data_IF_588475926886
#
_entry.id   IF_588475926886
#
_cell.length_a   1.000
_cell.length_b   1.000
_cell.length_c   1.000
_cell.angle_alpha   90.00
_cell.angle_beta   90.00
_cell.angle_gamma   90.00
#
_symmetry.space_group_name_H-M   'P 1'
#
loop_
_entity.id
_entity.type
_entity.pdbx_description
1 polymer ?
#
# COMPACT_ATOMS: atom_id res chain seq x y z
N UNK A 1 5.07 -50.75 28.27
CA UNK A 1 5.54 -50.12 27.19
C UNK A 1 4.70 -49.70 25.99
N UNK A 2 4.10 -48.37 26.55
CA UNK A 2 2.97 -48.00 25.54
C UNK A 2 4.05 -47.09 24.54
N UNK A 3 3.97 -47.39 23.56
CA UNK A 3 4.20 -46.64 21.93
C UNK A 3 2.90 -45.28 22.09
N UNK A 4 4.07 -43.80 22.22
CA UNK A 4 3.63 -42.60 21.98
C UNK A 4 2.86 -42.95 20.69
N UNK A 5 2.11 -42.45 20.29
CA UNK A 5 1.56 -42.17 18.72
C UNK A 5 2.09 -40.99 18.24
N UNK A 6 2.56 -40.94 16.84
CA UNK A 6 3.34 -40.24 16.60
C UNK A 6 2.32 -39.27 16.22
N UNK A 7 3.32 -37.81 16.33
CA UNK A 7 2.34 -36.27 16.04
C UNK A 7 1.24 -36.30 14.59
N UNK A 8 0.41 -36.33 14.87
CA UNK A 8 -0.59 -36.20 13.16
C UNK A 8 -0.71 -34.72 13.41
N UNK A 9 -0.41 -34.06 12.61
CA UNK A 9 -0.70 -33.03 12.57
C UNK A 9 0.42 -31.89 11.78
N UNK A 10 0.53 -31.71 10.49
CA UNK A 10 1.09 -30.91 9.65
C UNK A 10 -0.17 -29.82 9.64
N UNK A 11 0.21 -29.06 10.76
CA UNK A 11 -1.07 -27.66 10.66
C UNK A 11 -0.09 -26.73 9.13
N UNK A 12 -1.03 -27.57 8.43
CA UNK A 12 -1.03 -26.99 7.08
C UNK A 12 -2.32 -25.28 7.41
N UNK A 13 -1.70 -24.70 8.30
CA UNK A 13 -2.45 -23.39 8.89
C UNK A 13 -1.49 -21.96 7.91
N UNK A 14 -2.49 -22.13 6.55
CA UNK A 14 -2.84 -21.17 5.99
C UNK A 14 -2.50 -20.23 6.31
N UNK A 15 -1.15 -19.06 5.71
CA UNK A 15 -0.78 -18.51 5.08
C UNK A 15 0.55 -18.63 4.19
N UNK A 16 0.70 -19.11 3.21
CA UNK A 16 1.45 -19.36 2.15
C UNK A 16 1.41 -17.84 1.59
N UNK A 17 2.81 -17.26 2.61
CA UNK A 17 4.11 -16.86 1.77
C UNK A 17 3.73 -16.50 0.30
N UNK A 18 3.25 -15.90 0.34
CA UNK A 18 2.70 -15.02 -0.95
C UNK A 18 3.62 -13.61 -0.84
N UNK A 19 4.53 -13.54 -1.47
CA UNK A 19 5.47 -12.52 -1.01
C UNK A 19 4.65 -11.20 -1.84
N UNK A 20 3.98 -10.73 -0.69
CA UNK A 20 3.05 -9.77 -0.41
C UNK A 20 3.36 -8.28 -0.72
N UNK A 21 3.42 -8.38 -2.51
CA UNK A 21 4.26 -6.82 -2.71
C UNK A 21 3.01 -5.74 -2.20
N UNK A 22 3.50 -5.22 -1.73
CA UNK A 22 2.90 -4.03 -0.50
C UNK A 22 2.51 -3.11 -2.03
N UNK A 23 1.27 -2.23 -2.16
CA UNK A 23 0.44 -1.85 -3.24
C UNK A 23 1.63 -0.13 -2.93
N UNK A 24 2.67 -0.10 -2.54
CA UNK A 24 3.33 0.77 -2.81
C UNK A 24 4.29 0.98 -3.66
N UNK A 25 4.05 2.06 -4.50
CA UNK A 25 5.08 2.05 -5.86
C UNK A 25 4.24 2.64 -6.81
N UNK A 26 5.32 2.42 -7.77
CA UNK A 26 4.47 3.23 -9.55
C UNK A 26 4.10 1.69 -9.88
N UNK A 27 2.71 1.37 -10.51
CA UNK A 27 2.49 0.18 -11.10
C UNK A 27 1.91 0.31 -12.09
N UNK A 28 2.08 0.00 -13.87
CA UNK A 28 1.99 0.13 -14.74
C UNK A 28 0.52 -0.95 -15.18
N UNK A 29 -0.23 -0.37 -15.43
CA UNK A 29 -1.51 -0.26 -16.16
C UNK A 29 -1.28 -0.71 -17.56
N UNK A 30 -2.72 -1.34 -18.14
CA UNK A 30 -2.94 -1.37 -19.51
C UNK A 30 -3.24 -0.20 -20.05
N UNK A 31 -2.97 -0.05 -21.27
CA UNK A 31 -2.82 1.33 -22.60
C UNK A 31 -2.00 2.26 -21.82
N UNK A 32 -0.71 1.74 -21.40
CA UNK A 32 0.60 2.94 -21.22
C UNK A 32 0.10 3.49 -20.22
N UNK A 33 -0.59 3.39 -19.05
CA UNK A 33 -1.22 4.49 -17.77
C UNK A 33 -0.18 3.63 -16.44
N UNK A 34 -0.51 4.36 -15.41
CA UNK A 34 0.55 3.76 -14.60
C UNK A 34 -0.56 4.40 -13.27
N UNK A 35 -0.62 3.30 -11.93
CA UNK A 35 -1.21 3.29 -10.70
C UNK A 35 -0.13 4.09 -10.00
N UNK A 36 -0.43 5.12 -9.12
CA UNK A 36 0.76 5.22 -7.62
C UNK A 36 -0.17 4.79 -6.47
N UNK A 37 0.59 3.71 -5.93
CA UNK A 37 0.85 3.62 -4.71
C UNK A 37 1.24 4.06 -3.61
N UNK A 38 0.79 4.76 -2.32
CA UNK A 38 0.64 5.25 -1.71
C UNK A 38 0.19 4.56 -0.22
N UNK A 39 0.93 4.38 1.00
CA UNK A 39 0.80 3.54 2.19
C UNK A 39 0.19 4.64 3.36
N UNK A 40 -0.38 4.30 4.12
CA UNK A 40 -0.90 4.51 5.29
C UNK A 40 0.35 4.41 6.57
N UNK A 41 0.75 4.77 7.00
CA UNK A 41 1.92 4.72 8.38
C UNK A 41 1.09 4.41 9.42
N UNK A 42 1.33 2.80 9.89
CA UNK A 42 0.78 2.03 10.17
C UNK A 42 -1.08 1.87 10.51
N UNK A 43 -1.70 2.18 9.29
CA UNK A 43 -3.05 2.20 8.63
C UNK A 43 -3.66 3.36 9.37
N UNK A 44 -3.37 4.74 9.53
CA UNK A 44 -3.77 5.32 10.02
C UNK A 44 -3.16 6.97 9.74
N UNK A 45 -4.04 8.33 9.84
CA UNK A 45 -3.02 9.49 9.66
C UNK A 45 -4.40 10.17 10.08
N UNK A 46 -3.69 11.53 10.78
CA UNK A 46 -4.65 12.64 10.44
C UNK A 46 -5.75 12.88 9.10
N UNK A 47 -6.87 13.30 9.67
CA UNK A 47 -7.88 13.68 7.97
C UNK A 47 -6.94 14.54 7.64
N UNK A 48 -6.60 15.70 8.18
CA UNK A 48 -6.22 17.30 7.39
C UNK A 48 -4.88 16.72 6.38
N UNK A 49 -4.05 15.37 6.31
CA UNK A 49 -3.41 14.92 5.60
C UNK A 49 -3.72 14.03 4.23
N UNK A 50 -4.81 13.77 4.65
CA UNK A 50 -5.76 12.97 3.39
C UNK A 50 -5.98 13.65 2.76
N UNK A 51 -6.78 15.00 3.68
CA UNK A 51 -7.05 15.86 2.72
C UNK A 51 -6.11 17.15 1.78
N UNK A 52 -5.38 17.14 2.60
CA UNK A 52 -3.93 17.66 1.56
C UNK A 52 -3.64 17.12 0.50
N UNK A 53 -3.35 15.52 0.90
CA UNK A 53 -2.73 14.94 0.01
C UNK A 53 -3.70 14.37 -1.31
N UNK A 54 -5.26 14.69 -1.41
CA UNK A 54 -6.75 14.14 -2.02
C UNK A 54 -6.42 15.69 -2.89
N UNK A 55 -6.41 16.77 -2.36
CA UNK A 55 -6.33 18.18 -2.82
C UNK A 55 -5.47 18.47 -4.12
N UNK A 56 -3.77 18.15 -3.40
CA UNK A 56 -2.83 17.64 -4.33
C UNK A 56 -3.04 16.83 -5.42
N UNK A 57 -3.56 15.29 -5.60
CA UNK A 57 -3.71 14.54 -6.31
C UNK A 57 -4.62 15.46 -7.59
N UNK A 58 -6.03 15.90 -7.39
CA UNK A 58 -6.67 16.39 -7.66
C UNK A 58 -6.25 17.72 -8.58
N UNK A 59 -5.41 18.33 -8.08
CA UNK A 59 -4.57 19.54 -8.87
C UNK A 59 -3.82 18.88 -10.03
N UNK A 60 -2.98 17.77 -9.57
CA UNK A 60 -2.04 17.04 -10.72
C UNK A 60 -3.45 16.02 -11.23
N UNK A 61 -4.42 16.21 -11.71
CA UNK A 61 -5.24 15.73 -12.34
C UNK A 61 -5.79 13.91 -11.99
N UNK A 62 -5.26 13.70 -10.89
CA UNK A 62 -5.89 12.47 -10.85
C UNK A 62 -7.48 12.13 -10.44
N UNK A 63 -7.95 11.25 -11.53
CA UNK A 63 -9.47 11.11 -11.50
C UNK A 63 -9.82 9.96 -10.71
N UNK A 64 -9.52 8.92 -9.60
CA UNK A 64 -9.83 8.31 -9.23
C UNK A 64 -8.63 7.81 -7.79
N UNK A 65 -9.25 7.67 -6.54
CA UNK A 65 -8.54 6.95 -5.62
C UNK A 65 -9.30 5.30 -5.15
N UNK A 66 -8.70 4.96 -4.74
CA UNK A 66 -9.00 3.57 -4.29
C UNK A 66 -8.22 3.00 -3.06
N UNK A 67 -8.85 2.28 -2.68
CA UNK A 67 -8.38 1.54 -1.29
C UNK A 67 -7.85 0.35 -1.91
N UNK A 68 -6.44 -0.11 -1.11
CA UNK A 68 -6.13 -1.23 -1.42
C UNK A 68 -5.59 -1.82 -0.37
N UNK A 69 -5.51 -3.53 -0.41
CA UNK A 69 -5.11 -3.91 0.93
C UNK A 69 -3.87 -3.36 1.64
N UNK A 70 -3.59 -4.12 2.66
CA UNK A 70 -2.05 -3.77 3.62
C UNK A 70 -2.36 -1.64 3.34
N UNK A 71 -3.48 -1.60 4.20
CA UNK A 71 -3.38 0.25 4.39
C UNK A 71 -3.08 1.27 3.53
N UNK A 72 -3.36 0.64 1.97
CA UNK A 72 -2.99 1.78 1.36
C UNK A 72 -3.98 2.64 0.46
N UNK A 73 -3.35 3.60 -0.58
CA UNK A 73 -4.17 4.36 -1.61
C UNK A 73 -3.90 4.06 -3.01
N UNK A 74 -4.47 3.61 -4.08
CA UNK A 74 -4.04 3.71 -5.31
C UNK A 74 -4.56 5.43 -6.03
N UNK A 75 -3.46 5.28 -6.37
CA UNK A 75 -3.93 7.15 -7.17
C UNK A 75 -4.19 6.44 -9.10
N UNK A 76 -5.35 6.91 -9.62
CA UNK A 76 -5.56 6.77 -10.92
C UNK A 76 -5.50 7.76 -11.97
N UNK A 77 -5.74 7.51 -12.79
CA UNK A 77 -5.93 8.65 -14.29
C UNK A 77 -5.10 9.63 -14.23
N UNK A 78 -4.06 10.29 -13.64
CA UNK A 78 -3.09 11.35 -13.47
C UNK A 78 -1.68 10.77 -14.47
N UNK A 79 -1.81 11.99 -15.27
CA UNK A 79 -0.59 12.07 -16.40
C UNK A 79 0.26 11.71 -15.75
N UNK A 80 1.55 10.65 -16.74
CA UNK A 80 2.76 9.64 -16.46
C UNK A 80 3.02 10.92 -15.10
N UNK A 81 3.89 12.13 -15.74
CA UNK A 81 4.29 13.12 -15.57
C UNK A 81 3.88 13.77 -13.96
N UNK A 82 2.92 13.37 -13.33
CA UNK A 82 2.82 13.74 -12.04
C UNK A 82 2.62 12.96 -10.89
N UNK A 83 2.81 11.52 -11.36
CA UNK A 83 3.25 10.51 -10.50
C UNK A 83 4.41 10.96 -9.36
N UNK A 84 5.60 11.40 -9.62
CA UNK A 84 7.07 12.27 -8.60
C UNK A 84 6.21 13.53 -7.82
N UNK A 85 5.73 13.93 -8.91
CA UNK A 85 5.54 15.67 -7.30
C UNK A 85 3.96 15.05 -6.46
N UNK A 86 3.60 14.11 -6.53
CA UNK A 86 2.25 13.28 -5.93
C UNK A 86 2.87 12.72 -5.09
N UNK A 87 3.97 11.78 -5.22
CA UNK A 87 4.75 10.59 -4.67
C UNK A 87 5.69 11.99 -3.43
N UNK A 88 6.57 12.53 -3.90
CA UNK A 88 7.16 14.07 -3.00
C UNK A 88 5.95 14.73 -2.19
N UNK A 89 4.89 14.97 -2.48
CA UNK A 89 3.40 15.56 -1.53
C UNK A 89 3.58 14.20 -0.77
N UNK A 90 3.13 13.18 -0.86
CA UNK A 90 2.59 12.58 -0.25
C UNK A 90 4.17 12.22 1.27
N UNK A 91 4.81 11.88 0.68
CA UNK A 91 6.28 11.86 1.75
C UNK A 91 6.36 13.16 2.48
N UNK A 92 6.24 14.48 1.73
CA UNK A 92 6.19 15.46 2.94
C UNK A 92 5.44 15.73 4.19
N UNK A 93 3.77 15.21 3.54
CA UNK A 93 2.60 14.90 4.56
C UNK A 93 2.92 13.33 5.52
N UNK A 94 4.58 12.42 5.58
CA UNK A 94 4.33 11.39 6.22
C UNK A 94 3.80 10.26 5.80
N UNK A 95 3.28 10.30 4.60
CA UNK A 95 2.47 9.34 4.15
C UNK A 95 4.24 8.20 3.71
N UNK A 96 3.42 6.91 3.14
CA UNK A 96 4.63 5.66 3.15
C UNK A 96 4.67 5.63 1.67
N UNK A 97 5.85 6.02 0.58
CA UNK A 97 6.27 5.76 -0.27
C UNK A 97 6.91 4.96 -1.02
N UNK A 98 7.53 4.28 0.10
CA UNK A 98 8.52 3.17 0.04
C UNK A 98 7.87 1.63 0.60
N UNK A 99 7.97 0.63 -0.35
CA UNK A 99 7.51 -0.69 0.03
C UNK A 99 8.39 -1.05 1.15
N UNK A 100 9.23 -0.58 1.25
CA UNK A 100 10.42 -1.44 2.08
C UNK A 100 10.53 -0.55 3.32
N UNK A 101 9.63 0.38 3.96
CA UNK A 101 9.50 1.05 4.65
C UNK A 101 8.94 0.84 6.30
N UNK A 102 9.13 0.21 6.80
CA UNK A 102 9.34 -0.62 8.69
C UNK A 102 7.79 -0.30 8.65
N UNK A 103 7.17 0.83 8.78
CA UNK A 103 6.15 0.98 9.30
C UNK A 103 4.76 -0.02 8.47
N UNK A 104 5.58 -0.06 7.33
CA UNK A 104 4.53 -1.66 6.52
C UNK A 104 4.10 -2.91 7.00
N UNK A 105 5.45 -3.37 7.86
CA UNK A 105 5.67 -4.25 8.79
C UNK A 105 4.84 -4.05 9.73
N UNK A 106 3.66 -3.31 10.61
CA UNK A 106 3.39 -3.29 11.76
C UNK A 106 2.08 -2.97 11.58
N UNK A 107 1.59 -3.77 11.75
CA UNK A 107 -0.27 -3.77 12.34
C UNK A 107 -0.43 -3.42 13.19
N UNK A 108 -1.23 -1.84 13.19
CA UNK A 108 -1.39 -1.58 14.78
C UNK A 108 -3.34 -1.74 14.53
N UNK A 109 -3.95 -1.49 16.20
CA UNK A 109 -5.41 -1.79 15.94
C UNK A 109 -6.03 -0.52 16.69
#
# INVERSE_FOLDING_TARGET
DSAISPLEGEMSGRTEGGASRKPIGLFPLAGGTFALGIGLPYGSIPADKIIALAKSALALGTTEIRLAPGRALLFLGQPATANQPLQDTAATLGFVTSAADPRTRIAAC
#
